data_IF_738951616088
#
_entry.id   IF_738951616088
#
_cell.length_a   1.000
_cell.length_b   1.000
_cell.length_c   1.000
_cell.angle_alpha   90.00
_cell.angle_beta   90.00
_cell.angle_gamma   90.00
#
_symmetry.space_group_name_H-M   'P 1'
#
loop_
_entity.id
_entity.type
_entity.pdbx_description
1 polymer ?
#
# COMPACT_ATOMS: atom_id res chain seq x y z
N UNK A 1 -6.27 13.53 -3.26
CA UNK A 1 -7.67 14.18 -3.11
C UNK A 1 -7.67 15.56 -3.55
N UNK A 2 -6.74 16.36 -2.47
CA UNK A 2 -6.17 17.69 -2.57
C UNK A 2 -6.49 18.01 -4.49
N UNK A 3 -4.90 16.92 -5.19
CA UNK A 3 -5.05 17.12 -5.99
C UNK A 3 -6.03 16.84 -7.49
N UNK A 4 -6.56 16.32 -7.63
CA UNK A 4 -8.15 15.48 -8.13
C UNK A 4 -9.32 17.12 -8.33
N UNK A 5 -9.53 17.14 -6.83
CA UNK A 5 -10.55 18.42 -6.86
C UNK A 5 -10.05 19.66 -7.21
N UNK A 6 -8.85 20.01 -6.96
CA UNK A 6 -7.78 21.14 -8.18
C UNK A 6 -7.72 20.98 -9.44
N UNK A 7 -7.38 20.17 -9.85
CA UNK A 7 -7.31 19.29 -11.50
C UNK A 7 -9.04 19.49 -11.83
N UNK A 8 -9.87 18.66 -11.20
CA UNK A 8 -11.79 19.29 -11.29
C UNK A 8 -12.15 21.05 -11.82
N UNK A 9 -11.74 21.11 -11.04
CA UNK A 9 -12.32 22.93 -10.72
C UNK A 9 -11.38 23.56 -11.75
N UNK A 10 -10.15 23.84 -11.98
CA UNK A 10 -9.66 24.34 -12.82
C UNK A 10 -9.41 23.82 -14.11
N UNK A 11 -9.42 22.67 -14.73
CA UNK A 11 -9.79 21.94 -16.37
C UNK A 11 -10.97 21.98 -16.56
N UNK A 12 -11.72 22.70 -16.37
CA UNK A 12 -12.81 23.11 -16.84
C UNK A 12 -13.19 24.34 -17.06
N UNK A 13 -12.29 25.36 -16.62
CA UNK A 13 -12.31 26.75 -17.00
C UNK A 13 -11.67 27.37 -18.24
N UNK A 14 -10.42 26.47 -18.18
CA UNK A 14 -9.47 27.53 -19.08
C UNK A 14 -9.05 26.25 -19.57
N UNK A 15 -8.65 26.23 -21.03
CA UNK A 15 -7.93 25.48 -22.22
C UNK A 15 -6.48 25.79 -21.68
N UNK A 16 -5.61 26.78 -20.47
CA UNK A 16 -4.83 27.10 -20.78
C UNK A 16 -4.38 27.09 -19.08
N UNK A 17 -3.18 26.18 -18.76
CA UNK A 17 -3.22 26.14 -17.43
C UNK A 17 -2.05 26.98 -16.74
N UNK A 18 -2.65 28.04 -15.87
CA UNK A 18 -2.08 28.80 -15.35
C UNK A 18 -0.65 28.85 -14.44
N UNK A 19 0.53 29.58 -14.34
CA UNK A 19 1.84 29.04 -13.73
C UNK A 19 1.33 28.19 -12.30
N UNK A 20 0.50 29.26 -11.78
CA UNK A 20 0.46 29.13 -10.37
C UNK A 20 -0.09 27.42 -9.93
N UNK A 21 -0.87 27.09 -10.65
CA UNK A 21 -1.81 25.89 -10.42
C UNK A 21 -0.93 24.71 -10.91
N UNK A 22 0.39 24.62 -12.00
CA UNK A 22 0.78 24.06 -11.63
C UNK A 22 2.06 24.06 -10.82
N UNK A 23 2.68 25.07 -10.40
CA UNK A 23 3.64 25.07 -9.45
C UNK A 23 2.52 24.10 -8.03
N UNK A 24 1.52 24.66 -7.59
CA UNK A 24 0.70 23.93 -6.54
C UNK A 24 0.71 22.58 -6.79
N UNK A 25 0.18 21.99 -8.17
CA UNK A 25 -0.12 20.51 -8.60
C UNK A 25 1.53 19.95 -8.57
N UNK A 26 2.93 20.36 -8.78
CA UNK A 26 3.73 19.96 -8.43
C UNK A 26 3.92 19.36 -6.83
N UNK A 27 3.69 20.98 -6.37
CA UNK A 27 4.36 20.58 -4.75
C UNK A 27 3.33 19.92 -4.15
N UNK A 28 1.76 19.30 -4.34
CA UNK A 28 1.52 18.05 -4.10
C UNK A 28 2.02 16.76 -4.46
N UNK A 29 2.32 16.62 -5.41
CA UNK A 29 2.99 15.74 -6.22
C UNK A 29 4.61 15.16 -5.58
N UNK A 30 5.14 16.32 -5.04
CA UNK A 30 6.09 16.29 -4.06
C UNK A 30 6.17 15.62 -2.48
N UNK A 31 4.91 16.21 -1.84
CA UNK A 31 4.74 16.12 -0.53
C UNK A 31 3.77 14.44 -0.81
N UNK A 32 3.03 14.14 -1.63
CA UNK A 32 2.64 12.78 -2.04
C UNK A 32 3.78 11.95 -1.74
N UNK A 33 4.97 12.11 -2.74
CA UNK A 33 5.78 11.00 -2.90
C UNK A 33 6.93 10.79 -1.98
N UNK A 34 7.13 11.85 -1.01
CA UNK A 34 7.95 12.19 0.44
C UNK A 34 7.00 11.18 1.21
N UNK A 35 5.88 11.20 1.40
CA UNK A 35 5.07 10.44 2.50
C UNK A 35 4.94 8.89 2.02
N UNK A 36 5.01 8.92 0.83
CA UNK A 36 5.07 7.20 0.03
C UNK A 36 6.59 6.75 0.54
N UNK A 37 7.63 7.61 0.13
CA UNK A 37 8.86 7.47 0.46
C UNK A 37 8.98 7.05 2.01
N UNK A 38 8.65 7.17 3.19
CA UNK A 38 8.94 7.44 4.15
C UNK A 38 7.89 6.36 4.59
N UNK A 39 6.67 5.96 4.49
CA UNK A 39 5.56 4.78 4.85
C UNK A 39 6.36 3.72 4.17
N UNK A 40 5.54 3.50 2.90
CA UNK A 40 5.01 2.50 1.72
C UNK A 40 6.58 2.10 1.19
N UNK A 41 7.64 3.29 1.11
CA UNK A 41 8.67 2.11 0.79
C UNK A 41 9.30 0.85 1.67
N UNK A 42 9.93 1.78 3.04
CA UNK A 42 10.76 1.05 4.20
C UNK A 42 9.68 -0.39 4.57
N UNK A 43 8.25 -0.10 4.69
CA UNK A 43 7.61 -1.22 5.51
C UNK A 43 6.73 -1.87 4.39
N UNK A 44 7.23 -1.72 3.20
CA UNK A 44 6.63 -2.86 2.05
C UNK A 44 8.09 -3.90 2.19
N UNK A 45 8.94 -3.59 2.55
CA UNK A 45 9.99 -4.85 2.28
C UNK A 45 10.27 -5.21 4.24
N UNK A 46 9.94 -4.42 4.79
CA UNK A 46 10.26 -4.52 6.33
C UNK A 46 9.35 -5.67 6.78
N UNK A 47 7.81 -5.25 6.30
CA UNK A 47 6.56 -6.29 7.31
C UNK A 47 6.76 -7.74 6.36
N UNK A 48 6.98 -7.94 5.56
CA UNK A 48 7.51 -9.35 4.85
C UNK A 48 8.84 -9.75 5.57
N UNK A 49 9.69 -9.20 6.19
CA UNK A 49 11.19 -10.07 7.45
C UNK A 49 10.50 -9.76 8.61
N UNK A 50 9.83 -9.04 9.02
CA UNK A 50 9.28 -9.30 10.44
C UNK A 50 8.04 -10.80 10.43
N UNK A 51 7.31 -10.15 9.43
CA UNK A 51 6.34 -11.25 9.69
C UNK A 51 6.03 -13.04 9.68
N UNK A 52 7.63 -13.01 9.20
CA UNK A 52 7.75 -14.34 8.83
C UNK A 52 8.89 -15.23 9.71
N UNK A 53 8.82 -16.42 10.05
CA UNK A 53 9.38 -17.15 11.04
C UNK A 53 10.55 -17.61 10.06
N UNK A 54 12.14 -17.38 10.96
CA UNK A 54 13.22 -18.18 10.18
C UNK A 54 13.12 -19.17 9.02
N UNK A 55 12.49 -19.97 9.22
CA UNK A 55 12.09 -21.30 8.63
C UNK A 55 11.59 -21.20 7.25
N UNK A 56 10.49 -20.28 7.64
CA UNK A 56 9.49 -20.38 6.22
C UNK A 56 9.69 -18.41 5.93
N UNK A 57 10.37 -17.79 6.34
CA UNK A 57 10.60 -16.85 5.52
C UNK A 57 11.08 -16.67 4.22
N UNK A 58 12.25 -16.91 3.85
CA UNK A 58 12.46 -16.97 2.08
C UNK A 58 11.59 -17.32 1.37
N UNK A 59 10.63 -18.55 1.77
CA UNK A 59 9.48 -18.78 1.17
C UNK A 59 8.11 -17.37 0.89
N UNK A 60 8.31 -16.91 1.93
CA UNK A 60 6.88 -16.09 2.45
C UNK A 60 7.87 -14.59 1.37
N UNK A 61 8.80 -14.28 1.56
CA UNK A 61 9.45 -13.18 0.98
C UNK A 61 9.45 -13.80 -0.82
N UNK A 62 9.77 -14.75 -0.95
CA UNK A 62 9.97 -15.07 -2.63
C UNK A 62 8.09 -14.76 -3.23
N UNK A 63 7.22 -15.11 -2.36
CA UNK A 63 5.67 -14.93 -2.93
C UNK A 63 5.23 -13.42 -3.13
N UNK A 64 5.65 -12.76 -1.54
CA UNK A 64 5.64 -11.30 -2.03
C UNK A 64 6.34 -10.43 -2.70
N UNK A 65 7.37 -10.82 -3.26
CA UNK A 65 8.27 -10.36 -4.69
C UNK A 65 7.60 -10.52 -6.03
N UNK A 66 7.16 -11.76 -5.83
CA UNK A 66 6.46 -12.02 -7.14
C UNK A 66 5.12 -11.14 -7.33
N UNK A 67 4.63 -11.43 -6.31
CA UNK A 67 3.36 -10.58 -6.46
C UNK A 67 3.62 -9.18 -6.39
N UNK A 68 4.26 -8.65 -5.93
CA UNK A 68 5.09 -6.80 -6.39
C UNK A 68 5.44 -6.86 -7.57
N UNK A 69 6.08 -7.70 -8.24
CA UNK A 69 6.52 -8.08 -9.62
C UNK A 69 5.27 -7.74 -10.47
N UNK A 70 4.38 -8.76 -10.35
CA UNK A 70 3.34 -9.13 -11.21
C UNK A 70 2.21 -8.10 -11.21
N UNK A 71 2.01 -7.51 -10.11
CA UNK A 71 1.16 -6.09 -9.64
C UNK A 71 1.71 -4.98 -10.49
N UNK A 72 3.24 -4.73 -10.33
CA UNK A 72 3.95 -3.91 -11.25
C UNK A 72 3.79 -3.53 -12.69
N UNK A 73 3.39 -5.28 -12.71
CA UNK A 73 3.67 -5.28 -14.45
C UNK A 73 2.25 -4.74 -14.75
N UNK A 74 1.43 -5.65 -14.24
CA UNK A 74 -0.19 -5.24 -14.35
C UNK A 74 -0.86 -3.83 -14.46
N UNK A 75 -0.07 -2.68 -13.11
CA UNK A 75 -0.45 -1.69 -13.25
C UNK A 75 0.66 -0.84 -14.23
N UNK A 76 1.66 -1.35 -14.62
CA UNK A 76 2.76 -0.58 -15.72
C UNK A 76 1.97 -0.66 -17.58
N UNK A 77 1.07 -1.91 -17.59
CA UNK A 77 0.55 -1.84 -18.81
C UNK A 77 -0.77 -1.18 -18.71
N UNK A 78 -1.80 -1.52 -17.90
CA UNK A 78 -3.31 -0.42 -17.39
C UNK A 78 -2.70 1.23 -17.49
N UNK A 79 -1.77 1.57 -17.02
CA UNK A 79 -1.47 2.66 -16.49
C UNK A 79 -1.40 3.81 -17.36
N UNK A 80 -1.12 3.62 -18.53
CA UNK A 80 -1.04 4.24 -20.15
C UNK A 80 -2.44 3.94 -20.49
N UNK A 81 -2.89 3.53 -20.86
CA UNK A 81 -4.24 3.19 -21.47
C UNK A 81 -5.55 3.85 -20.32
N UNK A 82 -5.86 3.67 -19.16
CA UNK A 82 -6.30 4.71 -17.77
C UNK A 82 -5.61 6.00 -17.72
N UNK A 83 -4.34 6.76 -18.07
CA UNK A 83 -4.04 8.05 -18.60
C UNK A 83 -5.01 8.56 -19.35
N UNK A 84 -4.73 8.01 -20.53
CA UNK A 84 -5.83 8.67 -22.08
C UNK A 84 -7.29 8.82 -21.75
N UNK A 85 -7.81 8.12 -21.32
CA UNK A 85 -9.39 7.70 -20.79
C UNK A 85 -9.89 8.00 -19.51
N UNK A 86 -8.94 8.44 -19.09
CA UNK A 86 -9.37 8.91 -16.96
C UNK A 86 -8.70 10.40 -16.68
N UNK A 87 -7.70 10.63 -17.29
CA UNK A 87 -7.23 11.84 -17.03
C UNK A 87 -7.03 12.31 -15.36
N UNK A 88 -8.12 12.99 -15.16
CA UNK A 88 -8.07 13.89 -13.70
C UNK A 88 -8.63 12.10 -12.72
N UNK A 89 -9.67 11.51 -13.32
CA UNK A 89 -10.13 10.19 -12.60
C UNK A 89 -9.05 9.13 -11.63
N UNK A 90 -8.12 9.25 -12.30
CA UNK A 90 -6.96 8.30 -11.98
C UNK A 90 -6.78 8.47 -10.36
N UNK A 91 -6.50 9.76 -10.28
CA UNK A 91 -6.23 10.64 -8.96
C UNK A 91 -6.98 9.82 -7.78
N UNK A 92 -8.15 10.28 -8.29
CA UNK A 92 -9.36 9.19 -7.18
C UNK A 92 -9.25 7.81 -6.81
N UNK A 93 -9.02 6.88 -8.19
CA UNK A 93 -8.89 5.89 -8.04
C UNK A 93 -7.76 5.16 -7.02
N UNK A 94 -6.73 6.05 -7.67
CA UNK A 94 -5.43 5.75 -6.54
C UNK A 94 -5.86 6.40 -5.35
N UNK A 95 -6.50 6.94 -4.75
CA UNK A 95 -6.34 7.49 -3.66
C UNK A 95 -7.90 6.94 -3.25
N UNK A 96 -8.56 6.44 -3.22
CA UNK A 96 -9.49 5.16 -2.91
C UNK A 96 -9.10 3.85 -2.67
N UNK A 97 -7.89 3.46 -3.06
CA UNK A 97 -7.28 2.42 -3.12
C UNK A 97 -5.91 2.54 -1.67
N UNK A 98 -5.51 3.52 -2.23
CA UNK A 98 -4.54 4.01 -0.54
C UNK A 98 -5.28 3.79 0.73
N UNK A 99 -6.60 4.26 0.73
CA UNK A 99 -7.91 4.65 1.93
C UNK A 99 -7.82 2.90 2.11
N UNK A 100 -8.16 1.41 1.00
CA UNK A 100 -8.65 0.66 1.51
C UNK A 100 -7.03 -0.08 1.72
N UNK A 101 -5.94 0.13 1.56
CA UNK A 101 -4.55 -0.31 2.34
C UNK A 101 -4.14 -0.10 3.35
N UNK A 102 -4.46 0.95 3.96
CA UNK A 102 -4.57 1.97 4.65
C UNK A 102 -5.42 0.95 5.98
N UNK A 103 -6.74 0.53 5.54
CA UNK A 103 -7.82 0.28 6.50
C UNK A 103 -7.31 -1.18 6.76
N UNK A 104 -7.02 -1.88 5.45
CA UNK A 104 -6.41 -3.57 5.48
C UNK A 104 -5.39 -3.30 6.78
N UNK A 105 -4.08 -2.40 6.99
CA UNK A 105 -3.18 -2.58 7.78
C UNK A 105 -3.80 -2.29 8.88
N UNK A 106 -4.30 -1.68 9.36
CA UNK A 106 -4.73 -1.44 10.58
C UNK A 106 -5.52 -2.03 11.32
N UNK A 107 -6.50 -2.66 10.55
CA UNK A 107 -7.23 -3.85 11.24
C UNK A 107 -6.79 -5.32 10.85
N UNK A 108 -5.84 -5.75 9.96
CA UNK A 108 -5.42 -7.00 10.09
C UNK A 108 -3.39 -6.92 10.34
N UNK A 109 -3.03 -5.82 10.75
CA UNK A 109 -1.90 -5.88 10.70
C UNK A 109 -1.47 -5.67 12.23
N UNK A 110 -1.10 -6.87 13.17
CA UNK A 110 -0.78 -6.58 14.47
C UNK A 110 0.55 -5.72 14.28
N UNK A 111 0.70 -4.78 15.41
CA UNK A 111 1.82 -3.78 15.43
C UNK A 111 3.08 -5.38 15.70
N UNK A 112 3.90 -4.81 15.06
CA UNK A 112 4.90 -5.97 15.09
C UNK A 112 6.49 -5.09 16.08
N UNK A 113 6.35 -4.16 16.33
CA UNK A 113 7.61 -3.16 17.08
C UNK A 113 8.12 -3.32 18.35
N UNK A 114 9.27 -4.04 18.00
CA UNK A 114 10.22 -4.05 19.50
C UNK A 114 9.67 -5.18 20.10
N UNK A 115 8.83 -6.33 19.14
CA UNK A 115 9.37 -8.15 19.41
C UNK A 115 9.75 -8.71 18.67
N UNK A 116 10.71 -9.56 19.73
CA UNK A 116 11.75 -10.37 18.99
C UNK A 116 11.05 -11.53 18.24
N UNK A 117 12.03 -11.78 17.25
CA UNK A 117 11.43 -12.29 15.79
C UNK A 117 10.83 -13.81 16.60
N UNK A 118 11.47 -14.40 16.93
CA UNK A 118 10.93 -15.65 17.77
C UNK A 118 9.51 -15.83 18.61
N UNK A 119 9.07 -14.58 19.23
CA UNK A 119 7.44 -14.47 19.63
C UNK A 119 6.64 -13.89 18.76
N UNK A 120 6.76 -13.69 17.73
CA UNK A 120 5.78 -12.84 16.57
C UNK A 120 4.58 -13.95 17.12
N UNK A 121 4.71 -15.24 16.66
CA UNK A 121 3.73 -15.90 16.56
C UNK A 121 2.94 -15.76 17.97
N UNK A 122 3.08 -15.47 19.04
CA UNK A 122 2.28 -15.11 19.88
C UNK A 122 1.39 -13.98 20.04
N UNK A 123 2.00 -12.71 19.13
CA UNK A 123 1.15 -11.58 18.32
C UNK A 123 -0.40 -11.95 17.51
N UNK A 124 0.26 -13.03 17.09
CA UNK A 124 -0.47 -13.60 15.89
C UNK A 124 -1.81 -14.20 16.40
N UNK A 125 -1.52 -14.56 17.26
CA UNK A 125 -2.56 -15.44 18.22
C UNK A 125 -3.06 -14.68 19.59
N UNK A 126 -2.75 -13.78 19.32
CA UNK A 126 -3.46 -12.40 20.41
C UNK A 126 -4.28 -11.61 19.85
N UNK A 127 -4.38 -11.53 18.22
CA UNK A 127 -4.82 -10.77 17.49
C UNK A 127 -6.55 -11.55 16.97
N UNK A 128 -7.43 -10.66 17.33
CA UNK A 128 -8.60 -11.06 17.29
C UNK A 128 -9.27 -11.44 16.27
N UNK A 129 -8.67 -11.43 14.81
CA UNK A 129 -9.04 -12.10 13.89
C UNK A 129 -8.19 -13.50 13.83
N UNK A 130 -6.88 -13.38 13.71
CA UNK A 130 -5.98 -13.98 13.32
C UNK A 130 -5.57 -15.16 14.03
N UNK A 131 -6.22 -15.05 15.27
CA UNK A 131 -5.96 -16.64 16.74
C UNK A 131 -7.01 -17.53 15.96
N UNK A 132 -7.80 -17.59 15.03
CA UNK A 132 -8.72 -18.31 14.65
C UNK A 132 -8.43 -19.70 13.89
N UNK A 133 -7.17 -19.28 13.16
CA UNK A 133 -6.20 -19.83 12.05
C UNK A 133 -5.21 -20.48 12.93
N UNK A 134 -4.56 -19.82 14.09
CA UNK A 134 -3.78 -20.43 14.45
C UNK A 134 -4.02 -21.67 15.79
N UNK A 135 -4.94 -21.99 16.27
CA UNK A 135 -5.42 -22.21 17.24
C UNK A 135 -5.85 -23.83 16.04
N UNK A 136 -6.56 -23.40 15.17
CA UNK A 136 -6.77 -24.96 14.56
C UNK A 136 -5.45 -25.62 13.81
N UNK A 137 -4.56 -24.55 13.27
CA UNK A 137 -2.97 -25.12 13.13
C UNK A 137 -2.48 -26.34 14.32
N UNK A 138 -2.24 -25.91 15.45
CA UNK A 138 -2.02 -26.94 16.52
C UNK A 138 -2.87 -27.75 16.52
N UNK A 139 -4.13 -28.08 16.21
CA UNK A 139 -4.87 -29.40 16.24
C UNK A 139 -4.89 -30.49 15.53
N UNK A 140 -4.36 -29.81 14.08
CA UNK A 140 -3.75 -30.85 13.04
C UNK A 140 -2.22 -31.22 13.51
N UNK A 141 -1.42 -30.87 14.06
CA UNK A 141 -0.18 -31.15 14.45
C UNK A 141 0.02 -32.03 15.67
N UNK A 142 -1.10 -32.33 16.48
CA UNK A 142 -1.70 -33.69 17.24
C UNK A 142 -1.88 -34.58 16.89
#
# INVERSE_FOLDING_TARGET
VGIGTILLINLKSANTLHHTVAVVVVILVCTFVSCFAWSWGPLGWLIPSETFPLETRAAGYSFAVSSNMLFTFIIAQAFLSMLCHMRAGIFYFFSGWIVVMGLFVVFFLPETKGIPIDEIDRIWRQHWYWKRYMDNADAELK
#
